data_IF_115146583194
#
_entry.id   IF_115146583194
#
_cell.length_a   1.000
_cell.length_b   1.000
_cell.length_c   1.000
_cell.angle_alpha   90.00
_cell.angle_beta   90.00
_cell.angle_gamma   90.00
#
_symmetry.space_group_name_H-M   'P 1'
#
loop_
_entity.id
_entity.type
_entity.pdbx_description
1 polymer ?
#
# COMPACT_ATOMS: atom_id res chain seq x y z
N UNK A 1 28.46 -4.16 -43.86
CA UNK A 1 27.75 -2.57 -43.42
C UNK A 1 27.19 -3.11 -41.91
N UNK A 2 26.87 -4.07 -41.14
CA UNK A 2 26.10 -4.77 -40.22
C UNK A 2 27.20 -3.93 -39.16
N UNK A 3 28.76 -4.15 -39.10
CA UNK A 3 29.56 -4.09 -38.67
C UNK A 3 29.99 -2.67 -37.74
N UNK A 4 29.99 -1.87 -38.95
CA UNK A 4 30.02 -0.36 -38.95
C UNK A 4 29.08 0.07 -37.65
N UNK A 5 27.89 -0.22 -37.47
CA UNK A 5 26.91 0.13 -37.30
C UNK A 5 26.79 -0.20 -35.17
N UNK A 6 27.03 -1.66 -34.78
CA UNK A 6 26.94 -2.04 -34.10
C UNK A 6 28.07 -1.32 -32.74
N UNK A 7 29.45 -0.77 -33.87
CA UNK A 7 30.59 -0.17 -33.42
C UNK A 7 30.26 1.36 -32.43
N UNK A 8 29.53 2.06 -33.30
CA UNK A 8 29.05 3.43 -32.94
C UNK A 8 28.28 3.12 -31.73
N UNK A 9 26.73 2.09 -31.98
CA UNK A 9 26.09 2.05 -31.03
C UNK A 9 26.84 2.00 -29.48
N UNK A 10 27.97 0.92 -29.66
CA UNK A 10 28.63 0.53 -28.38
C UNK A 10 29.61 1.74 -27.89
N UNK A 11 29.84 2.75 -29.04
CA UNK A 11 30.84 3.74 -28.03
C UNK A 11 29.75 4.83 -27.66
N UNK A 12 28.71 5.01 -28.60
CA UNK A 12 27.72 5.98 -27.88
C UNK A 12 27.01 5.81 -26.19
N UNK A 13 26.60 3.87 -26.24
CA UNK A 13 26.78 3.63 -24.92
C UNK A 13 27.68 4.10 -24.12
N UNK A 14 29.40 3.67 -24.31
CA UNK A 14 30.61 3.90 -23.68
C UNK A 14 30.25 5.63 -23.14
N UNK A 15 29.97 6.11 -23.85
CA UNK A 15 30.21 7.88 -23.61
C UNK A 15 29.31 7.89 -23.00
N UNK A 16 27.90 7.72 -23.33
CA UNK A 16 26.85 7.92 -22.19
C UNK A 16 26.60 7.17 -20.34
N UNK A 17 27.38 6.07 -20.76
CA UNK A 17 27.86 5.41 -19.56
C UNK A 17 28.82 6.22 -19.17
N UNK A 18 29.79 6.88 -19.48
CA UNK A 18 30.64 7.64 -19.19
C UNK A 18 30.23 8.94 -18.57
N UNK A 19 29.56 9.62 -18.90
CA UNK A 19 28.46 10.63 -19.01
C UNK A 19 27.53 10.71 -17.34
N UNK A 20 27.18 9.21 -17.61
CA UNK A 20 26.34 8.69 -16.03
C UNK A 20 27.08 8.32 -15.07
N UNK A 21 28.33 7.88 -15.27
CA UNK A 21 29.04 7.96 -14.61
C UNK A 21 29.54 9.23 -13.53
N UNK A 22 28.90 10.37 -13.88
CA UNK A 22 28.82 11.28 -13.25
C UNK A 22 27.45 11.40 -12.18
N UNK A 23 27.52 9.87 -11.88
CA UNK A 23 27.15 9.79 -10.60
C UNK A 23 27.59 10.36 -9.26
N UNK A 24 27.10 11.61 -8.97
CA UNK A 24 27.87 12.80 -7.91
C UNK A 24 27.92 12.20 -6.57
N UNK A 25 28.88 11.75 -6.47
CA UNK A 25 29.10 10.91 -5.06
C UNK A 25 28.20 11.62 -4.23
N UNK A 26 27.74 11.42 -2.90
CA UNK A 26 27.23 11.89 -1.99
C UNK A 26 27.55 12.86 -1.61
N UNK A 27 27.59 14.38 -1.79
CA UNK A 27 28.51 15.76 -1.12
C UNK A 27 28.55 15.15 0.17
N UNK A 28 29.83 15.26 0.98
CA UNK A 28 30.03 14.86 2.26
C UNK A 28 29.93 16.17 3.54
N UNK A 29 28.63 16.85 2.86
CA UNK A 29 28.16 17.61 4.03
C UNK A 29 27.74 17.07 5.27
N UNK A 30 27.56 17.42 6.54
CA UNK A 30 26.75 16.67 7.80
C UNK A 30 25.87 16.01 7.67
N UNK A 31 25.46 14.76 8.61
CA UNK A 31 24.04 14.36 8.35
C UNK A 31 23.36 15.35 9.16
N UNK A 32 22.05 16.31 8.12
CA UNK A 32 20.97 17.00 8.27
C UNK A 32 19.96 16.25 8.32
N UNK A 33 18.55 16.46 8.93
CA UNK A 33 17.33 15.74 9.24
C UNK A 33 17.06 16.94 8.24
N UNK A 34 16.14 15.80 6.96
CA UNK A 34 15.65 16.17 6.17
C UNK A 34 13.74 16.50 6.35
N UNK A 35 13.46 17.68 5.97
CA UNK A 35 11.70 17.92 6.30
C UNK A 35 11.72 17.63 7.71
N UNK A 36 11.94 18.14 8.38
CA UNK A 36 11.68 18.29 10.21
C UNK A 36 10.11 18.05 10.27
N UNK A 37 9.59 19.04 9.89
CA UNK A 37 8.08 19.65 9.55
C UNK A 37 7.01 18.31 9.85
N UNK A 38 7.26 17.57 8.86
CA UNK A 38 6.75 16.44 8.21
C UNK A 38 6.78 15.40 9.39
N UNK A 39 7.78 14.90 9.64
CA UNK A 39 8.33 14.35 10.91
C UNK A 39 7.29 14.48 11.92
N UNK A 40 7.61 15.85 12.79
CA UNK A 40 6.86 16.18 13.44
C UNK A 40 5.73 15.71 13.32
N UNK A 41 4.92 15.95 12.54
CA UNK A 41 3.35 16.22 12.54
C UNK A 41 2.77 14.55 12.44
N UNK A 42 3.75 13.95 11.95
CA UNK A 42 3.81 12.50 12.01
C UNK A 42 3.68 12.26 13.60
N UNK A 43 4.64 12.24 14.36
CA UNK A 43 4.62 11.79 15.36
C UNK A 43 3.97 12.14 16.54
N UNK A 44 3.21 13.86 15.92
CA UNK A 44 1.75 13.83 17.02
C UNK A 44 0.48 13.66 16.76
N UNK A 45 0.25 13.12 15.54
CA UNK A 45 -0.63 12.16 14.60
C UNK A 45 -0.68 10.73 15.51
N UNK A 46 0.89 10.22 15.53
CA UNK A 46 0.67 9.03 16.31
C UNK A 46 0.59 9.14 17.78
N UNK A 47 0.95 10.17 18.36
CA UNK A 47 0.75 10.23 19.73
C UNK A 47 -1.10 10.57 19.88
N UNK A 48 -1.16 11.45 18.83
CA UNK A 48 -3.19 11.76 19.24
C UNK A 48 -3.76 10.10 19.07
N UNK A 49 -3.53 9.19 17.83
CA UNK A 49 -4.31 7.97 17.97
C UNK A 49 -4.31 7.28 19.26
N UNK A 50 -3.00 7.53 19.83
CA UNK A 50 -2.37 7.09 21.03
C UNK A 50 -3.28 7.31 22.32
N UNK A 51 -3.31 8.91 22.31
CA UNK A 51 -4.58 9.16 23.48
C UNK A 51 -5.99 9.15 23.23
N UNK A 52 -6.56 9.06 21.78
CA UNK A 52 -7.99 8.58 21.48
C UNK A 52 -7.78 7.16 22.12
N UNK A 53 -7.44 6.39 21.96
CA UNK A 53 -7.04 4.41 22.48
C UNK A 53 -7.50 4.53 23.35
N UNK A 54 -6.50 5.62 24.33
CA UNK A 54 -6.46 5.29 25.64
C UNK A 54 -8.13 5.93 26.55
N UNK A 55 -8.43 6.74 25.69
CA UNK A 55 -9.32 7.59 25.98
C UNK A 55 -10.69 6.96 25.99
N UNK A 56 -11.02 6.41 24.46
CA UNK A 56 -11.86 5.88 23.96
C UNK A 56 -12.20 4.78 23.13
N UNK A 57 -10.91 4.00 22.92
CA UNK A 57 -10.67 2.64 22.48
C UNK A 57 -11.27 1.41 22.97
N UNK A 58 -12.58 0.47 21.58
CA UNK A 58 -13.12 -0.28 22.01
C UNK A 58 -12.54 -1.41 21.46
N UNK A 59 -12.61 -2.74 21.93
CA UNK A 59 -12.31 -4.24 21.32
C UNK A 59 -13.84 -4.73 20.91
N UNK A 60 -15.13 -4.13 21.85
CA UNK A 60 -16.41 -4.53 21.24
C UNK A 60 -16.87 -4.10 19.95
N UNK A 61 -17.47 -4.89 19.02
CA UNK A 61 -17.90 -4.46 17.73
C UNK A 61 -19.36 -3.12 17.93
N UNK A 62 -19.53 -2.22 17.71
CA UNK A 62 -21.06 -1.48 17.48
C UNK A 62 -22.20 -2.33 17.44
N UNK A 63 -22.57 -2.74 18.57
CA UNK A 63 -23.57 -3.51 18.15
C UNK A 63 -24.84 -2.42 17.75
N UNK A 64 -24.74 -2.52 16.07
CA UNK A 64 -25.84 -2.33 15.22
C UNK A 64 -27.43 -2.67 15.76
N UNK A 65 -27.90 -1.47 15.90
CA UNK A 65 -29.58 -1.27 16.12
C UNK A 65 -29.82 -2.70 15.08
N UNK A 66 -31.04 -3.39 16.56
CA UNK A 66 -31.96 -4.28 15.95
C UNK A 66 -33.05 -3.51 14.42
N UNK A 67 -32.34 -3.96 13.46
CA UNK A 67 -33.61 -4.08 12.52
C UNK A 67 -33.95 -5.70 12.58
N UNK A 68 -35.25 -6.14 12.27
CA UNK A 68 -35.56 -7.26 12.52
C UNK A 68 -35.43 -7.95 11.28
N UNK A 69 -34.35 -8.49 11.03
CA UNK A 69 -33.48 -9.66 9.94
C UNK A 69 -32.78 -10.44 10.77
N UNK A 70 -33.36 -11.57 10.56
CA UNK A 70 -32.85 -12.84 11.47
C UNK A 70 -31.90 -12.41 12.26
N UNK A 71 -31.72 -12.29 13.74
CA UNK A 71 -30.36 -12.04 14.18
C UNK A 71 -29.11 -13.39 14.15
N UNK A 72 -29.83 -14.52 13.61
CA UNK A 72 -28.85 -15.62 13.89
C UNK A 72 -28.50 -15.36 12.74
N UNK A 73 -28.39 -14.93 11.54
CA UNK A 73 -27.66 -14.57 10.22
C UNK A 73 -26.30 -13.84 10.48
N UNK A 74 -26.70 -12.82 11.26
CA UNK A 74 -26.21 -11.33 11.08
C UNK A 74 -24.70 -11.57 11.94
N UNK A 75 -25.14 -12.33 13.32
CA UNK A 75 -23.82 -12.37 14.42
C UNK A 75 -23.06 -14.02 14.07
N UNK A 76 -24.05 -15.04 13.09
CA UNK A 76 -22.92 -15.90 12.78
C UNK A 76 -21.89 -15.02 11.32
N UNK A 77 -22.34 -13.87 11.01
CA UNK A 77 -21.39 -13.45 9.66
C UNK A 77 -20.28 -12.76 10.24
N UNK A 78 -20.52 -12.03 11.33
CA UNK A 78 -19.62 -10.92 11.91
C UNK A 78 -18.99 -11.98 12.86
N UNK A 79 -18.97 -13.08 13.42
CA UNK A 79 -18.36 -13.98 14.49
C UNK A 79 -17.10 -14.76 13.70
N UNK A 80 -17.97 -15.14 12.09
CA UNK A 80 -16.92 -15.98 10.93
C UNK A 80 -15.91 -14.72 10.44
N UNK A 81 -16.31 -13.64 10.48
CA UNK A 81 -15.48 -12.65 9.70
C UNK A 81 -13.82 -12.75 10.95
N UNK A 82 -14.23 -12.33 12.67
CA UNK A 82 -13.83 -12.42 13.25
C UNK A 82 -12.88 -13.75 13.53
N UNK A 83 -13.80 -14.80 13.28
CA UNK A 83 -12.54 -16.22 13.62
C UNK A 83 -11.75 -16.07 12.13
N UNK A 84 -11.67 -15.82 11.23
CA UNK A 84 -11.31 -16.08 10.09
C UNK A 84 -10.40 -15.24 9.81
N UNK A 85 -10.55 -14.08 9.75
CA UNK A 85 -9.52 -12.63 9.38
C UNK A 85 -7.94 -13.04 10.22
N UNK A 86 -8.42 -12.95 11.43
CA UNK A 86 -7.18 -12.73 12.47
C UNK A 86 -6.61 -14.08 12.28
N UNK A 87 -6.59 -15.13 12.00
CA UNK A 87 -5.42 -16.67 11.73
C UNK A 87 -4.90 -16.25 10.24
N UNK A 88 -6.55 -15.48 9.15
CA UNK A 88 -5.34 -15.53 7.74
C UNK A 88 -4.68 -14.93 7.80
N UNK A 89 -4.73 -13.30 8.53
CA UNK A 89 -3.15 -12.46 8.30
C UNK A 89 -2.50 -13.58 9.52
N UNK A 90 -2.57 -13.89 10.56
CA UNK A 90 -1.61 -14.63 10.93
C UNK A 90 -0.62 -15.57 9.99
N UNK A 91 -1.67 -16.20 9.38
CA UNK A 91 -1.37 -17.66 8.63
C UNK A 91 -0.32 -16.89 6.94
N UNK A 92 -0.87 -15.92 6.75
CA UNK A 92 -0.14 -14.68 5.47
C UNK A 92 0.96 -14.35 5.87
N UNK A 93 1.25 -13.67 7.37
CA UNK A 93 2.57 -13.26 8.12
C UNK A 93 3.28 -14.69 7.97
N UNK A 94 2.98 -15.83 9.10
CA UNK A 94 4.08 -16.99 8.47
C UNK A 94 4.48 -17.65 7.12
N UNK A 95 3.06 -17.43 6.19
CA UNK A 95 3.73 -18.02 4.86
C UNK A 95 4.81 -16.79 4.11
N UNK A 96 4.50 -15.37 3.91
CA UNK A 96 5.67 -14.64 4.38
C UNK A 96 7.01 -14.66 4.72
N UNK A 97 6.95 -15.06 5.60
CA UNK A 97 8.29 -15.02 6.61
C UNK A 97 9.18 -16.31 5.90
N UNK A 98 8.28 -17.38 5.41
CA UNK A 98 8.61 -18.87 5.02
C UNK A 98 9.22 -18.55 3.43
N UNK A 99 8.49 -17.78 2.55
CA UNK A 99 9.01 -17.40 1.21
C UNK A 99 10.04 -16.40 0.77
N UNK A 100 10.06 -15.60 2.19
CA UNK A 100 11.10 -14.52 1.84
C UNK A 100 12.38 -14.89 2.73
N UNK A 101 12.33 -16.02 3.36
CA UNK A 101 13.98 -15.69 4.74
C UNK A 101 14.33 -17.37 3.30
N UNK A 102 13.73 -18.44 3.32
CA UNK A 102 13.72 -20.02 2.73
C UNK A 102 13.63 -20.17 1.36
N UNK A 103 12.78 -19.93 0.60
CA UNK A 103 12.57 -19.79 -0.94
C UNK A 103 13.00 -18.99 -2.10
N UNK A 104 13.19 -17.72 -1.66
CA UNK A 104 14.06 -16.70 -2.56
C UNK A 104 15.10 -17.18 -2.88
N UNK A 105 16.38 -17.20 -1.84
CA UNK A 105 17.89 -17.33 -1.78
C UNK A 105 17.69 -18.72 -3.03
N UNK A 106 16.70 -19.48 -2.54
CA UNK A 106 17.03 -21.15 -3.55
C UNK A 106 16.67 -20.97 -5.02
N UNK A 107 15.68 -20.72 -5.12
CA UNK A 107 15.22 -20.82 -6.49
C UNK A 107 14.57 -19.61 -7.35
N UNK A 108 14.74 -18.56 -7.63
CA UNK A 108 14.29 -17.44 -7.97
C UNK A 108 13.25 -17.43 -9.23
N UNK A 109 13.36 -18.50 -10.05
CA UNK A 109 13.07 -18.32 -11.14
C UNK A 109 11.70 -19.31 -11.24
N UNK A 110 11.70 -20.37 -10.09
CA UNK A 110 10.94 -21.33 -9.04
C UNK A 110 9.59 -20.37 -8.65
N UNK A 111 10.29 -19.17 -8.48
CA UNK A 111 9.14 -18.14 -7.43
C UNK A 111 8.34 -17.10 -8.23
N UNK A 112 9.69 -16.79 -8.98
CA UNK A 112 8.98 -15.48 -10.46
C UNK A 112 7.50 -16.62 -11.13
N UNK A 113 7.85 -17.57 -11.52
CA UNK A 113 6.49 -18.86 -11.95
C UNK A 113 5.63 -19.19 -10.94
N UNK A 114 5.69 -19.19 -10.07
CA UNK A 114 4.93 -19.30 -8.97
C UNK A 114 4.05 -18.44 -8.27
N UNK A 115 4.23 -17.15 -8.34
CA UNK A 115 3.57 -15.73 -7.84
C UNK A 115 2.65 -15.70 -9.29
N UNK A 116 3.24 -15.89 -10.23
CA UNK A 116 2.20 -15.73 -11.58
C UNK A 116 1.13 -16.92 -12.15
N UNK A 117 1.71 -18.10 -11.38
CA UNK A 117 0.66 -18.92 -11.42
C UNK A 117 -0.28 -18.68 -10.27
N UNK A 118 0.27 -18.39 -9.19
CA UNK A 118 -0.64 -18.61 -7.92
C UNK A 118 -1.98 -17.40 -8.19
N UNK A 119 -1.66 -16.42 -9.04
CA UNK A 119 -2.69 -15.29 -9.14
C UNK A 119 -3.60 -16.25 -10.24
N UNK A 120 -3.49 -17.08 -11.06
CA UNK A 120 -4.46 -18.17 -11.98
C UNK A 120 -5.58 -18.66 -10.77
N UNK A 121 -4.60 -19.23 -10.07
CA UNK A 121 -5.18 -19.91 -8.85
C UNK A 121 -6.19 -19.37 -7.98
N UNK A 122 -6.00 -18.25 -7.91
CA UNK A 122 -6.96 -17.53 -6.70
C UNK A 122 -7.95 -16.73 -7.67
N UNK A 123 -7.51 -16.65 -9.01
CA UNK A 123 -9.01 -15.92 -9.96
C UNK A 123 -9.94 -17.41 -9.90
N UNK A 124 -9.28 -18.96 -10.30
CA UNK A 124 -10.06 -19.75 -10.57
C UNK A 124 -10.70 -20.54 -9.23
N UNK A 125 -10.09 -20.21 -8.14
CA UNK A 125 -10.70 -19.69 -6.32
C UNK A 125 -11.44 -19.55 -6.28
N UNK A 126 -12.04 -18.12 -6.63
CA UNK A 126 -12.75 -17.20 -6.26
C UNK A 126 -13.83 -17.78 -8.00
N UNK A 127 -13.55 -18.36 -8.71
CA UNK A 127 -15.04 -18.55 -9.82
C UNK A 127 -15.55 -19.85 -9.28
N UNK A 128 -14.67 -20.78 -8.41
CA UNK A 128 -15.29 -21.95 -7.63
C UNK A 128 -16.23 -21.50 -6.55
N UNK A 129 -15.55 -20.66 -5.74
CA UNK A 129 -16.46 -20.15 -4.19
C UNK A 129 -17.63 -19.29 -4.81
N UNK A 130 -17.76 -18.11 -5.86
CA UNK A 130 -18.64 -17.46 -6.24
C UNK A 130 -19.81 -18.64 -6.96
N UNK A 131 -19.18 -20.14 -7.69
CA UNK A 131 -20.07 -20.88 -8.30
C UNK A 131 -21.25 -21.82 -7.02
N UNK A 132 -20.59 -21.51 -5.71
CA UNK A 132 -21.12 -22.60 -4.56
C UNK A 132 -21.96 -21.43 -3.95
N UNK A 133 -21.94 -20.62 -3.72
CA UNK A 133 -22.42 -19.34 -2.96
C UNK A 133 -23.66 -18.92 -3.69
N UNK A 134 -23.31 -18.28 -4.87
CA UNK A 134 -24.73 -18.00 -5.84
C UNK A 134 -25.19 -19.03 -6.50
N UNK A 135 -25.42 -20.51 -6.41
CA UNK A 135 -25.33 -21.21 -6.84
C UNK A 135 -26.62 -21.28 -8.10
N UNK A 136 -25.80 -20.76 -9.09
CA UNK A 136 -25.95 -19.60 -10.37
C UNK A 136 -25.51 -19.74 -11.53
N UNK A 137 -25.80 -20.35 -12.42
CA UNK A 137 -25.07 -20.39 -13.72
C UNK A 137 -24.60 -18.84 -14.10
N UNK A 138 -25.60 -17.64 -13.99
CA UNK A 138 -24.22 -16.35 -13.71
C UNK A 138 -23.63 -15.94 -13.43
N UNK A 139 -23.18 -16.74 -12.21
CA UNK A 139 -21.44 -16.88 -11.68
C UNK A 139 -20.39 -17.10 -12.14
N UNK A 140 -20.97 -17.97 -13.35
CA UNK A 140 -19.91 -18.26 -14.28
C UNK A 140 -19.54 -16.92 -15.33
N UNK A 141 -21.07 -16.65 -15.71
CA UNK A 141 -20.75 -15.47 -16.62
C UNK A 141 -19.67 -14.26 -16.16
N UNK A 142 -20.33 -13.52 -14.93
CA UNK A 142 -19.49 -12.82 -14.08
C UNK A 142 -18.01 -13.09 -13.89
N UNK A 143 -17.75 -14.46 -13.76
CA UNK A 143 -16.08 -14.76 -12.89
C UNK A 143 -14.91 -15.44 -14.03
N UNK A 144 -15.88 -16.05 -15.11
CA UNK A 144 -15.21 -16.75 -16.28
C UNK A 144 -14.19 -15.53 -17.05
N UNK A 145 -14.95 -14.25 -17.73
CA UNK A 145 -13.70 -13.08 -18.42
C UNK A 145 -12.57 -12.66 -17.54
N UNK A 146 -12.63 -12.79 -15.74
CA UNK A 146 -11.60 -12.38 -15.14
C UNK A 146 -10.39 -13.74 -14.96
N UNK A 147 -10.83 -15.05 -14.99
CA UNK A 147 -10.09 -16.14 -15.06
C UNK A 147 -9.19 -16.17 -16.86
N UNK A 148 -10.35 -16.31 -17.70
CA UNK A 148 -9.82 -15.57 -19.56
C UNK A 148 -8.73 -14.81 -19.10
N UNK A 149 -8.98 -13.39 -18.69
CA UNK A 149 -7.54 -12.58 -18.93
C UNK A 149 -6.59 -12.67 -18.16
N UNK A 150 -6.83 -13.40 -17.05
CA UNK A 150 -5.31 -14.34 -15.92
C UNK A 150 -4.54 -15.31 -17.15
N UNK A 151 -5.82 -16.11 -17.90
CA UNK A 151 -4.65 -16.87 -18.64
C UNK A 151 -4.08 -16.24 -19.82
N UNK A 152 -4.80 -15.10 -20.41
CA UNK A 152 -4.32 -14.40 -21.23
C UNK A 152 -3.21 -13.56 -20.80
N UNK A 153 -2.53 -13.11 -19.37
CA UNK A 153 -2.51 -12.06 -18.70
C UNK A 153 -0.82 -12.86 -18.67
N UNK A 154 -0.48 -14.34 -17.93
CA UNK A 154 -0.15 -15.02 -18.05
C UNK A 154 0.92 -15.44 -19.38
N UNK A 155 -0.32 -16.05 -20.25
CA UNK A 155 1.07 -16.35 -22.06
C UNK A 155 1.67 -15.12 -22.46
N UNK A 156 0.86 -14.16 -22.17
CA UNK A 156 1.61 -12.37 -22.45
C UNK A 156 3.19 -12.36 -21.93
N UNK A 157 3.14 -12.67 -20.67
CA UNK A 157 4.06 -12.25 -19.39
C UNK A 157 5.59 -13.52 -19.70
N UNK A 158 5.22 -14.72 -20.31
CA UNK A 158 5.75 -15.87 -20.08
C UNK A 158 7.35 -15.44 -20.42
N UNK A 159 7.26 -14.73 -21.52
CA UNK A 159 8.43 -14.23 -22.25
C UNK A 159 9.58 -13.22 -20.97
N UNK A 160 9.05 -12.68 -20.64
CA UNK A 160 9.68 -11.45 -19.70
C UNK A 160 10.11 -11.95 -18.19
N UNK A 161 9.75 -13.24 -18.32
CA UNK A 161 10.08 -14.72 -16.94
C UNK A 161 11.55 -14.34 -16.90
N UNK A 162 12.03 -14.49 -17.80
CA UNK A 162 13.38 -14.72 -17.95
C UNK A 162 14.57 -13.47 -17.93
N UNK A 163 13.99 -12.58 -18.32
CA UNK A 163 14.61 -11.14 -17.61
C UNK A 163 14.30 -10.77 -15.77
N UNK A 164 13.22 -10.69 -16.13
CA UNK A 164 12.79 -10.66 -14.31
C UNK A 164 13.64 -11.40 -13.61
N UNK A 165 13.52 -12.81 -14.02
CA UNK A 165 14.26 -13.83 -13.02
C UNK A 165 15.67 -13.37 -13.01
N UNK A 166 16.63 -12.65 -13.49
CA UNK A 166 18.19 -12.26 -13.42
C UNK A 166 17.77 -10.93 -13.10
N UNK A 167 17.05 -9.99 -13.08
CA UNK A 167 17.08 -8.63 -12.15
C UNK A 167 16.88 -9.24 -10.75
N UNK A 168 16.06 -10.33 -10.93
CA UNK A 168 15.77 -10.39 -9.09
C UNK A 168 17.09 -11.35 -8.86
N UNK A 169 17.43 -12.17 -9.60
CA UNK A 169 18.86 -12.83 -8.67
C UNK A 169 19.68 -11.87 -8.07
N UNK A 170 19.82 -10.89 -9.50
CA UNK A 170 21.05 -10.15 -8.69
C UNK A 170 20.69 -9.43 -7.43
N UNK A 171 19.41 -8.53 -7.77
CA UNK A 171 19.05 -8.22 -6.42
C UNK A 171 18.79 -9.22 -5.20
N UNK A 172 18.57 -10.26 -5.08
CA UNK A 172 18.65 -11.57 -3.90
C UNK A 172 19.70 -11.31 -3.72
N UNK A 173 20.69 -11.72 -4.68
CA UNK A 173 22.50 -12.03 -4.34
C UNK A 173 22.94 -10.81 -3.30
N UNK A 174 22.60 -9.27 -3.62
CA UNK A 174 22.54 -8.44 -2.78
C UNK A 174 22.42 -8.39 -1.56
N UNK A 175 20.72 -9.15 -1.49
CA UNK A 175 20.18 -8.83 -0.01
C UNK A 175 20.30 -10.57 1.00
N UNK A 176 20.76 -11.17 -0.04
CA UNK A 176 21.22 -12.28 0.89
C UNK A 176 22.43 -12.15 1.44
N UNK A 177 23.53 -11.33 0.70
CA UNK A 177 24.98 -11.23 1.60
C UNK A 177 24.54 -10.29 3.39
N UNK A 178 22.89 -9.45 3.10
CA UNK A 178 23.23 -9.17 3.97
C UNK A 178 21.61 -9.28 4.96
N UNK A 179 21.69 -10.59 5.64
CA UNK A 179 20.46 -11.46 6.46
C UNK A 179 19.62 -10.15 7.10
N UNK A 180 20.13 -9.16 7.53
CA UNK A 180 19.27 -8.74 8.40
C UNK A 180 18.28 -8.03 7.78
N UNK A 181 18.16 -7.35 6.53
CA UNK A 181 16.93 -7.11 5.63
C UNK A 181 15.72 -7.69 5.76
N UNK A 182 15.87 -9.26 6.17
CA UNK A 182 14.79 -10.01 6.12
C UNK A 182 14.04 -9.86 7.68
N UNK A 183 15.17 -9.80 8.87
CA UNK A 183 14.72 -9.66 10.09
C UNK A 183 14.11 -8.24 10.15
N UNK A 184 14.62 -7.13 9.63
CA UNK A 184 13.78 -5.70 9.34
C UNK A 184 12.72 -6.05 8.85
N UNK A 185 12.56 -6.55 7.55
CA UNK A 185 11.35 -6.59 6.74
C UNK A 185 9.92 -6.99 7.39
N UNK A 186 10.20 -8.52 8.06
CA UNK A 186 9.65 -8.99 8.96
C UNK A 186 9.28 -7.89 10.68
N UNK A 187 10.35 -7.32 11.06
CA UNK A 187 9.78 -6.32 12.03
C UNK A 187 8.69 -5.02 11.54
N UNK A 188 8.82 -4.69 10.59
CA UNK A 188 8.03 -3.66 10.31
C UNK A 188 6.96 -4.49 9.53
N UNK A 189 6.75 -5.29 9.12
CA UNK A 189 5.49 -5.98 8.89
C UNK A 189 4.69 -5.96 9.73
N UNK A 190 5.50 -6.63 10.70
CA UNK A 190 4.20 -6.93 12.30
C UNK A 190 4.20 -5.70 13.40
N UNK A 191 5.05 -4.55 12.77
CA UNK A 191 4.49 -3.23 13.01
C UNK A 191 3.41 -2.58 12.43
N UNK A 192 3.14 -2.85 11.16
CA UNK A 192 2.01 -2.52 10.07
C UNK A 192 0.83 -3.16 11.08
N UNK A 193 0.85 -4.98 11.46
CA UNK A 193 0.06 -5.62 12.15
C UNK A 193 -0.52 -4.98 13.14
N UNK A 194 0.18 -4.33 14.22
CA UNK A 194 -0.13 -4.08 15.29
C UNK A 194 -0.76 -2.62 15.09
N UNK A 195 -0.30 -1.57 14.43
CA UNK A 195 -1.12 -0.55 13.90
C UNK A 195 -2.27 -1.09 13.49
N UNK A 196 -2.50 -1.75 12.10
CA UNK A 196 -3.60 -2.08 12.05
C UNK A 196 -4.89 -2.15 12.94
N UNK A 197 -4.40 -2.99 14.03
CA UNK A 197 -5.17 -3.88 15.01
C UNK A 197 -5.11 -2.78 15.58
N UNK A 198 -4.49 -1.83 16.30
CA UNK A 198 -4.73 -0.67 17.07
C UNK A 198 -5.57 0.37 16.34
N UNK A 199 -5.57 0.88 14.84
CA UNK A 199 -6.74 1.58 14.69
C UNK A 199 -8.02 1.01 14.41
N UNK A 200 -8.38 -0.10 14.58
CA UNK A 200 -9.41 -0.40 14.77
C UNK A 200 -9.90 -0.43 15.80
N UNK A 201 -9.19 -1.04 17.17
CA UNK A 201 -9.77 -0.19 18.56
C UNK A 201 -9.82 1.08 18.61
N UNK A 202 -8.62 1.98 18.23
CA UNK A 202 -9.71 3.08 17.90
C UNK A 202 -11.16 3.83 17.17
N UNK A 203 -10.89 3.13 16.41
CA UNK A 203 -11.78 3.40 15.02
C UNK A 203 -13.23 2.91 15.53
N UNK A 204 -13.32 1.84 15.96
CA UNK A 204 -14.45 0.91 17.13
C UNK A 204 -15.11 1.60 17.95
N UNK A 205 -14.22 1.93 19.17
CA UNK A 205 -14.18 3.11 20.21
C UNK A 205 -14.91 4.36 19.79
N UNK A 206 -14.36 5.12 18.45
CA UNK A 206 -15.06 6.02 18.38
C UNK A 206 -16.54 5.92 17.42
N UNK A 207 -16.80 5.12 16.82
CA UNK A 207 -18.38 4.90 16.45
C UNK A 207 -19.04 4.37 17.23
N UNK A 208 -18.60 3.31 18.21
CA UNK A 208 -19.61 3.34 19.51
C UNK A 208 -20.05 4.62 20.73
N UNK A 209 -19.16 5.59 20.76
CA UNK A 209 -19.41 6.36 21.19
C UNK A 209 -20.25 7.48 20.57
N UNK A 210 -19.92 7.64 19.33
CA UNK A 210 -21.23 8.47 18.07
C UNK A 210 -22.17 7.73 18.46
N UNK A 211 -22.63 6.16 18.35
CA UNK A 211 -23.64 5.48 18.28
C UNK A 211 -24.28 5.86 19.62
N UNK A 212 -23.67 6.14 20.54
CA UNK A 212 -24.21 6.52 22.20
C UNK A 212 -25.01 7.77 22.24
N UNK A 213 -23.80 8.73 21.47
CA UNK A 213 -24.59 9.94 21.07
C UNK A 213 -25.60 10.48 20.38
N UNK A 214 -25.89 9.66 19.52
CA UNK A 214 -27.34 9.18 18.31
C UNK A 214 -28.50 8.94 19.61
N UNK A 215 -28.14 7.86 20.43
CA UNK A 215 -29.11 7.74 20.92
C UNK A 215 -29.63 8.30 22.35
N UNK A 216 -28.67 9.00 22.80
CA UNK A 216 -28.98 10.14 23.55
C UNK A 216 -29.96 10.98 23.23
N UNK A 217 -29.91 11.24 21.90
CA UNK A 217 -30.44 12.67 21.37
C UNK A 217 -31.94 12.56 21.02
N UNK A 218 -32.06 11.52 21.49
CA UNK A 218 -33.94 11.01 21.72
C UNK A 218 -34.61 11.01 20.26
N UNK A 219 -33.70 10.15 19.46
CA UNK A 219 -34.58 9.77 17.84
C UNK A 219 -35.46 8.83 18.14
N UNK A 220 -34.76 7.61 19.31
CA UNK A 220 -36.32 6.55 19.09
C UNK A 220 -36.68 6.61 20.15
N UNK A 221 -37.51 5.53 20.62
CA UNK A 221 -38.43 5.60 21.73
C UNK A 221 -37.60 3.92 22.27
N UNK A 222 -38.01 3.80 23.88
CA UNK A 222 -36.97 2.68 23.94
C UNK A 222 -37.84 1.13 23.84
N UNK A 223 -38.82 0.82 22.54
CA UNK A 223 -39.13 0.09 22.18
C UNK A 223 -38.54 0.02 20.28
N UNK A 224 -37.94 1.21 20.39
CA UNK A 224 -36.85 1.36 19.08
C UNK A 224 -37.52 1.48 17.52
N UNK A 225 -39.19 2.88 17.66
CA UNK A 225 -39.43 2.83 16.95
C UNK A 225 -39.50 4.55 16.62
N UNK A 226 -39.48 4.96 15.50
CA UNK A 226 -39.44 6.50 15.17
C UNK A 226 -40.28 7.27 15.68
N UNK A 227 -40.18 8.53 16.68
CA UNK A 227 -41.05 9.39 17.37
C UNK A 227 -41.99 10.47 16.72
N UNK A 228 -42.71 9.74 15.55
CA UNK A 228 -43.32 10.88 14.91
C UNK A 228 -43.74 12.08 15.11
N UNK A 229 -44.06 12.11 16.44
CA UNK A 229 -44.62 13.72 17.10
C UNK A 229 -43.55 15.15 17.45
N UNK A 230 -42.25 14.36 17.74
CA UNK A 230 -41.53 15.91 17.78
C UNK A 230 -40.34 16.05 16.89
N UNK A 231 -40.54 16.30 15.63
CA UNK A 231 -39.24 16.70 14.49
C UNK A 231 -38.33 17.31 14.79
N UNK A 232 -37.30 16.80 15.96
CA UNK A 232 -35.94 17.11 16.36
C UNK A 232 -34.54 16.32 15.82
N UNK A 233 -35.08 15.54 14.89
CA UNK A 233 -34.19 14.57 14.00
C UNK A 233 -33.66 14.65 13.15
N UNK A 234 -33.65 15.82 12.65
CA UNK A 234 -32.82 16.48 11.35
C UNK A 234 -31.09 16.52 11.67
N UNK A 235 -30.92 15.24 11.19
CA UNK A 235 -29.10 15.56 11.45
C UNK A 235 -28.67 16.86 10.64
N UNK A 236 -28.41 17.93 10.85
CA UNK A 236 -27.85 19.02 10.33
C UNK A 236 -26.97 18.51 9.49
N UNK A 237 -27.05 19.46 7.88
CA UNK A 237 -26.23 19.21 7.26
C UNK A 237 -24.91 19.27 7.79
N UNK A 238 -24.45 20.08 8.47
CA UNK A 238 -23.14 20.28 9.08
C UNK A 238 -22.79 19.48 10.21
N UNK A 239 -23.62 18.63 10.76
CA UNK A 239 -23.27 17.48 11.19
C UNK A 239 -22.63 15.84 10.55
N UNK A 240 -23.39 15.87 9.78
CA UNK A 240 -23.33 14.62 8.51
C UNK A 240 -22.04 15.04 7.85
N UNK A 241 -21.45 16.36 7.40
CA UNK A 241 -20.39 17.13 7.41
C UNK A 241 -19.06 16.95 8.08
N UNK A 242 -19.17 17.20 9.46
CA UNK A 242 -18.36 16.58 10.55
C UNK A 242 -18.02 15.30 10.75
N UNK A 243 -18.68 14.39 10.52
CA UNK A 243 -19.08 12.94 10.60
C UNK A 243 -17.93 12.30 9.28
N UNK A 244 -18.06 12.96 8.37
CA UNK A 244 -17.80 12.46 6.83
C UNK A 244 -15.86 13.20 7.08
N UNK A 245 -15.93 14.09 7.47
CA UNK A 245 -14.97 14.67 7.84
C UNK A 245 -13.94 13.94 8.45
N UNK A 246 -14.24 13.23 9.72
CA UNK A 246 -13.82 12.84 10.99
C UNK A 246 -13.37 11.44 10.24
N UNK A 247 -14.64 10.79 9.36
CA UNK A 247 -13.94 9.45 8.68
C UNK A 247 -12.78 9.69 7.93
N UNK A 248 -12.67 10.60 6.95
CA UNK A 248 -11.71 11.05 6.17
C UNK A 248 -9.84 11.20 6.71
N UNK A 249 -10.26 11.96 7.90
CA UNK A 249 -8.81 12.10 9.33
C UNK A 249 -8.68 10.35 9.33
N UNK A 250 -9.85 9.92 9.65
CA UNK A 250 -9.46 8.27 10.06
C UNK A 250 -8.40 7.22 8.79
N UNK A 251 -9.27 7.62 8.05
CA UNK A 251 -8.53 6.82 6.71
C UNK A 251 -6.97 7.49 6.51
N UNK A 252 -7.08 8.68 6.60
CA UNK A 252 -5.19 9.17 5.80
C UNK A 252 -5.01 8.72 7.28
N UNK A 253 -5.14 8.82 8.40
CA UNK A 253 -4.36 8.09 9.59
C UNK A 253 -3.77 6.40 9.09
N UNK A 254 -5.06 5.44 8.54
CA UNK A 254 -4.36 4.68 8.91
C UNK A 254 -3.59 4.61 7.08
N UNK A 255 -3.87 4.86 5.83
CA UNK A 255 -2.87 5.03 4.76
C UNK A 255 -1.91 5.60 5.20
N UNK A 256 -1.65 7.00 6.13
CA UNK A 256 -0.70 7.67 5.99
C UNK A 256 0.68 6.74 6.75
N UNK A 257 0.54 6.56 8.00
CA UNK A 257 0.85 5.37 8.55
C UNK A 257 1.45 4.09 8.37
N UNK A 258 0.61 3.45 7.28
CA UNK A 258 1.38 1.86 6.06
C UNK A 258 1.98 2.50 5.12
N UNK A 259 1.70 3.85 4.35
CA UNK A 259 2.58 4.05 3.55
C UNK A 259 4.15 4.38 4.01
N UNK A 260 3.87 5.32 5.37
CA UNK A 260 5.35 5.64 5.79
C UNK A 260 6.44 4.26 6.58
N UNK A 261 5.72 3.15 6.78
CA UNK A 261 6.45 2.01 6.91
C UNK A 261 6.69 1.28 6.13
N UNK A 262 5.75 0.98 4.75
CA UNK A 262 6.35 1.06 3.58
C UNK A 262 7.61 1.46 2.79
N UNK A 263 7.41 2.78 3.11
CA UNK A 263 8.38 3.98 2.24
C UNK A 263 9.77 3.69 3.23
N UNK A 264 9.68 3.46 4.08
CA UNK A 264 10.98 3.48 5.26
C UNK A 264 11.60 2.09 5.34
N UNK A 265 10.84 1.14 5.04
CA UNK A 265 11.78 -0.50 4.22
C UNK A 265 12.33 -0.15 3.38
N UNK A 266 11.49 0.76 1.66
CA UNK A 266 11.92 0.98 0.55
C UNK A 266 13.19 2.00 0.41
N UNK A 267 13.23 2.90 1.32
CA UNK A 267 14.47 3.56 1.65
C UNK A 267 15.43 3.12 2.07
N UNK A 268 15.58 2.11 3.03
CA UNK A 268 16.40 1.25 3.55
C UNK A 268 17.11 0.45 3.14
N UNK A 269 15.92 -0.43 1.79
CA UNK A 269 16.48 -1.36 1.29
C UNK A 269 17.67 -0.85 0.10
N UNK A 270 17.18 0.55 -0.27
CA UNK A 270 17.82 0.83 -1.25
C UNK A 270 19.47 1.73 -0.88
N UNK A 271 19.24 2.30 0.84
CA UNK A 271 20.33 2.42 1.33
C UNK A 271 21.78 1.23 1.04
N UNK A 272 20.77 -0.12 1.36
CA UNK A 272 21.75 -1.41 1.76
C UNK A 272 22.20 -1.99 0.63
N UNK A 273 21.86 -1.50 -0.47
CA UNK A 273 21.60 -2.14 -1.59
C UNK A 273 22.68 -0.95 -1.95
N UNK A 274 22.32 -0.02 -2.29
CA UNK A 274 23.74 1.01 -2.65
C UNK A 274 25.01 0.77 -1.47
N UNK A 275 25.10 0.17 -0.48
CA UNK A 275 26.33 0.14 0.03
C UNK A 275 27.14 -1.55 -0.34
N UNK A 276 26.25 -2.17 -0.71
CA UNK A 276 26.85 -3.66 -1.07
C UNK A 276 26.79 -3.46 -2.30
N UNK A 277 27.09 -2.40 -3.37
CA UNK A 277 27.44 -1.70 -4.94
C UNK A 277 28.17 -1.48 -4.70
N UNK A 278 28.58 -0.85 -4.10
CA UNK A 278 30.13 0.66 -3.77
C UNK A 278 30.88 0.00 -2.82
N UNK A 279 30.74 -0.36 -1.56
CA UNK A 279 31.82 -1.08 -0.59
C UNK A 279 30.93 -2.39 -0.02
N UNK A 280 31.46 -3.61 -0.82
CA UNK A 280 31.12 -5.32 -0.66
C UNK A 280 31.70 -5.67 0.45
N UNK A 281 32.72 -4.67 1.11
CA UNK A 281 33.45 -5.77 2.15
C UNK A 281 32.51 -5.53 3.59
N UNK A 282 32.21 -4.40 3.86
CA UNK A 282 31.22 -3.99 4.99
C UNK A 282 29.52 -4.61 5.05
N UNK A 283 29.70 -5.64 3.32
CA UNK A 283 28.08 -5.75 3.51
C UNK A 283 28.28 -7.45 3.32
N UNK A 284 29.06 -7.44 4.42
CA UNK A 284 28.89 -9.14 4.39
C UNK A 284 28.85 -10.42 6.05
N UNK A 285 28.23 -9.37 6.56
CA UNK A 285 27.61 -10.07 7.93
C UNK A 285 26.02 -10.12 8.32
N UNK A 286 25.65 -10.46 8.97
CA UNK A 286 24.18 -10.75 8.87
C UNK A 286 23.30 -9.48 10.09
N UNK A 287 24.40 -8.99 10.58
CA UNK A 287 24.04 -6.75 11.28
C UNK A 287 24.98 -6.17 10.82
N UNK A 288 25.37 -6.19 9.64
CA UNK A 288 26.35 -5.30 8.80
C UNK A 288 25.99 -4.27 9.69
N UNK A 289 26.82 -3.17 9.69
CA UNK A 289 26.96 -1.76 9.89
C UNK A 289 25.97 -1.06 8.76
N UNK A 290 26.07 -1.36 7.80
CA UNK A 290 25.63 -1.10 6.32
C UNK A 290 23.74 -1.15 6.65
N UNK A 291 23.15 -2.28 7.01
CA UNK A 291 22.22 -2.33 7.61
C UNK A 291 21.21 -1.61 9.11
N UNK A 292 21.88 -1.70 9.95
CA UNK A 292 21.57 -0.83 11.10
C UNK A 292 22.03 0.62 10.84
N UNK A 293 22.85 1.22 10.22
CA UNK A 293 23.26 2.58 9.27
C UNK A 293 22.28 3.10 8.47
N UNK A 294 21.84 2.13 7.47
CA UNK A 294 21.03 2.55 6.46
C UNK A 294 19.57 2.83 6.83
N UNK A 295 19.06 1.99 7.96
CA UNK A 295 17.92 2.42 8.84
C UNK A 295 17.84 3.37 9.71
N UNK A 296 18.78 3.47 10.47
CA UNK A 296 18.89 4.65 11.86
C UNK A 296 18.75 6.01 10.49
N UNK A 297 19.56 6.30 9.40
CA UNK A 297 19.73 6.94 8.12
C UNK A 297 18.27 7.27 7.93
N UNK A 298 17.19 5.93 7.33
CA UNK A 298 15.84 6.44 7.10
C UNK A 298 15.02 6.48 8.31
N UNK A 299 14.99 6.40 9.64
CA UNK A 299 14.38 6.70 10.76
C UNK A 299 14.67 7.84 11.15
N UNK A 300 16.14 8.51 10.97
CA UNK A 300 16.31 9.62 12.23
C UNK A 300 16.77 11.08 10.74
N UNK A 301 17.14 10.88 9.50
CA UNK A 301 17.27 12.02 9.00
C UNK A 301 16.75 12.12 7.39
N UNK A 302 15.94 10.81 7.43
CA UNK A 302 15.04 10.73 6.04
C UNK A 302 13.86 10.72 6.60
N UNK A 303 12.57 10.75 7.55
CA UNK A 303 11.61 10.60 8.14
C UNK A 303 10.58 11.79 7.61
N UNK A 304 11.21 12.75 7.51
CA UNK A 304 10.29 14.08 7.25
C UNK A 304 10.30 14.34 5.39
N UNK A 305 11.37 13.35 4.79
CA UNK A 305 10.95 13.52 3.49
C UNK A 305 9.99 12.17 3.16
N UNK A 306 10.21 11.08 3.76
CA UNK A 306 9.07 9.72 3.74
C UNK A 306 7.58 10.30 4.28
N UNK A 307 7.65 10.90 5.17
CA UNK A 307 6.67 10.98 5.81
C UNK A 307 5.53 12.49 4.61
N UNK A 308 6.44 13.32 4.16
CA UNK A 308 6.18 14.07 3.35
C UNK A 308 5.34 13.27 1.86
N UNK A 309 6.26 12.34 0.95
CA UNK A 309 5.53 11.89 -0.17
C UNK A 309 4.24 10.49 0.71
N UNK A 310 4.41 9.79 1.68
CA UNK A 310 3.78 9.04 1.70
C UNK A 310 2.49 10.02 2.56
N UNK A 311 2.20 11.11 3.01
CA UNK A 311 0.79 12.12 3.13
C UNK A 311 0.54 12.57 2.00
N UNK A 312 0.80 12.56 0.75
CA UNK A 312 0.30 12.84 -0.43
C UNK A 312 -0.44 11.75 -0.96
N UNK A 313 0.19 10.64 -0.78
CA UNK A 313 0.02 9.51 -1.60
C UNK A 313 -1.40 8.94 -0.33
N UNK A 314 -1.65 8.72 0.87
CA UNK A 314 -1.84 8.52 1.85
C UNK A 314 -3.69 9.48 1.88
N UNK A 315 -3.43 10.85 1.20
CA UNK A 315 -4.58 11.38 0.86
C UNK A 315 -5.34 11.26 -0.12
N UNK A 316 -4.60 10.44 -1.21
CA UNK A 316 -5.53 10.07 -2.36
C UNK A 316 -5.99 8.98 -2.13
N UNK A 317 -5.82 8.01 -1.64
CA UNK A 317 -6.12 6.83 -1.22
C UNK A 317 -7.36 7.14 -0.04
N UNK A 318 -7.45 8.08 0.42
CA UNK A 318 -8.38 7.82 1.46
C UNK A 318 -9.48 9.11 0.61
N UNK A 319 -9.20 9.81 -0.18
CA UNK A 319 -10.17 10.39 -1.25
C UNK A 319 -11.21 9.21 -2.15
N UNK A 320 -10.53 8.02 -2.91
CA UNK A 320 -10.29 7.31 -3.37
C UNK A 320 -12.04 6.27 -2.51
N UNK A 321 -11.26 6.06 -1.55
CA UNK A 321 -11.59 4.80 -0.20
C UNK A 321 -13.56 5.79 -0.37
N UNK A 322 -13.22 7.42 0.26
CA UNK A 322 -14.62 8.01 0.12
C UNK A 322 -15.66 8.26 -0.76
N UNK A 323 -15.24 8.25 -2.36
CA UNK A 323 -15.74 8.40 -3.32
C UNK A 323 -16.11 6.56 -3.94
N UNK A 324 -15.31 5.41 -3.24
CA UNK A 324 -15.88 4.48 -3.55
C UNK A 324 -17.21 4.16 -2.66
N UNK A 325 -16.90 4.08 -1.50
CA UNK A 325 -18.04 4.49 -0.60
C UNK A 325 -19.25 5.25 -0.98
N UNK A 326 -18.95 6.50 -1.54
CA UNK A 326 -19.81 7.08 -1.70
C UNK A 326 -21.13 6.45 -3.41
N UNK A 327 -20.38 6.19 -3.89
CA UNK A 327 -20.79 5.75 -5.15
C UNK A 327 -21.52 3.72 -4.86
N UNK A 328 -20.53 3.07 -4.39
CA UNK A 328 -21.26 1.82 -3.29
C UNK A 328 -22.96 2.09 -2.48
N UNK A 329 -22.64 3.60 -2.20
CA UNK A 329 -24.48 3.91 -1.09
C UNK A 329 -25.35 4.35 -2.70
N UNK A 330 -25.14 5.12 -4.03
CA UNK A 330 -25.61 5.52 -4.96
C UNK A 330 -26.58 3.83 -5.66
N UNK A 331 -25.66 2.97 -5.96
CA UNK A 331 -25.76 1.66 -6.28
C UNK A 331 -26.88 0.84 -5.84
N UNK A 332 -26.79 1.29 -4.14
CA UNK A 332 -27.54 0.47 -3.74
C UNK A 332 -28.89 0.69 -3.49
N UNK A 333 -29.28 2.28 -3.43
CA UNK A 333 -30.62 3.14 -3.84
C UNK A 333 -31.53 2.92 -4.86
N UNK A 334 -30.83 2.23 -5.91
CA UNK A 334 -31.50 1.56 -7.61
C UNK A 334 -31.33 3.08 -8.28
N UNK A 335 -30.95 4.04 -7.91
CA UNK A 335 -30.57 5.21 -8.89
C UNK A 335 -29.03 5.15 -9.77
N UNK A 336 -28.87 4.09 -10.51
CA UNK A 336 -27.79 3.62 -11.16
C UNK A 336 -27.62 4.34 -12.56
N UNK A 337 -28.90 5.19 -13.40
CA UNK A 337 -28.80 6.61 -14.40
C UNK A 337 -28.92 7.83 -13.58
N UNK A 338 -28.53 8.51 -12.87
CA UNK A 338 -28.18 9.40 -12.02
C UNK A 338 -26.77 10.20 -12.66
N UNK A 339 -27.10 11.85 -12.75
CA UNK A 339 -26.12 12.31 -13.30
C UNK A 339 -24.92 12.57 -12.43
N UNK A 340 -25.54 11.91 -10.69
CA UNK A 340 -24.09 11.57 -9.61
C UNK A 340 -23.39 10.69 -9.89
N UNK A 341 -24.00 9.30 -10.02
CA UNK A 341 -23.30 8.04 -10.25
C UNK A 341 -22.34 8.49 -11.29
N UNK A 342 -22.59 9.52 -12.77
CA UNK A 342 -21.25 9.48 -13.72
C UNK A 342 -20.24 9.90 -13.20
N UNK A 343 -20.64 11.19 -12.66
CA UNK A 343 -19.66 11.90 -12.09
C UNK A 343 -18.78 10.86 -10.88
N UNK A 344 -18.92 10.12 -9.87
CA UNK A 344 -18.87 9.53 -8.85
C UNK A 344 -18.22 8.76 -9.83
N UNK A 345 -18.04 7.74 -11.09
CA UNK A 345 -17.25 7.05 -11.90
C UNK A 345 -16.06 7.91 -12.31
N UNK A 346 -16.63 9.14 -12.69
CA UNK A 346 -15.45 9.92 -13.11
C UNK A 346 -14.09 10.28 -12.43
N UNK A 347 -14.75 10.67 -10.89
CA UNK A 347 -13.70 10.53 -10.09
C UNK A 347 -12.93 9.75 -9.60
N UNK A 348 -13.57 8.41 -9.57
CA UNK A 348 -12.83 7.23 -8.99
C UNK A 348 -12.30 6.65 -9.81
N UNK A 349 -12.36 7.25 -11.12
CA UNK A 349 -11.07 6.76 -12.16
C UNK A 349 -9.99 7.59 -12.04
N UNK A 350 -10.56 8.98 -12.06
CA UNK A 350 -9.49 10.12 -12.14
C UNK A 350 -8.30 9.65 -10.80
N UNK A 351 -9.17 9.46 -9.68
CA UNK A 351 -8.41 9.66 -8.16
C UNK A 351 -7.32 7.87 -7.96
N UNK A 352 -7.96 6.84 -8.72
CA UNK A 352 -7.13 5.86 -9.19
C UNK A 352 -5.73 5.77 -10.01
N UNK A 353 -6.10 6.32 -10.92
CA UNK A 353 -4.98 7.51 -11.78
C UNK A 353 -3.93 8.06 -11.33
N UNK A 354 -4.48 8.88 -10.53
CA UNK A 354 -3.89 10.09 -10.02
C UNK A 354 -2.27 8.89 -8.51
N UNK A 355 -3.36 8.00 -7.88
CA UNK A 355 -3.11 7.53 -6.97
C UNK A 355 -1.57 6.52 -8.04
N UNK A 356 -2.06 6.13 -8.97
CA UNK A 356 -0.91 4.88 -9.42
C UNK A 356 -0.02 5.80 -10.19
N UNK A 357 -0.09 6.72 -10.51
CA UNK A 357 1.27 8.00 -11.18
C UNK A 357 2.32 8.30 -9.72
N UNK A 358 1.66 8.81 -8.47
CA UNK A 358 1.91 9.41 -7.35
C UNK A 358 2.77 7.88 -6.33
N UNK A 359 1.92 6.75 -6.35
CA UNK A 359 2.97 5.69 -6.25
C UNK A 359 4.30 5.41 -6.92
N UNK A 360 3.94 5.52 -8.61
CA UNK A 360 5.29 4.89 -9.07
C UNK A 360 6.17 6.60 -8.81
N UNK A 361 5.70 7.54 -8.83
CA UNK A 361 7.00 7.92 -8.69
C UNK A 361 7.30 8.50 -7.52
N UNK A 362 6.82 7.89 -5.85
CA UNK A 362 7.43 7.69 -4.30
C UNK A 362 8.38 6.94 -4.73
N UNK A 363 8.11 5.43 -5.24
CA UNK A 363 8.71 4.36 -5.60
C UNK A 363 10.31 5.35 -6.15
N UNK A 364 10.61 5.51 -7.05
CA UNK A 364 11.84 6.22 -7.69
C UNK A 364 12.25 7.12 -6.98
N UNK A 365 11.43 8.19 -6.48
CA UNK A 365 11.98 9.16 -5.33
C UNK A 365 12.73 8.86 -3.61
N UNK A 366 11.77 7.73 -3.34
CA UNK A 366 12.44 6.99 -2.16
C UNK A 366 13.48 6.46 -2.50
N UNK A 367 13.75 5.76 -3.32
CA UNK A 367 14.76 4.71 -4.00
C UNK A 367 16.12 5.93 -4.10
N UNK A 368 16.05 7.13 -4.90
CA UNK A 368 17.12 8.51 -4.51
C UNK A 368 17.08 8.70 -3.19
N UNK A 369 16.49 8.96 -2.42
CA UNK A 369 16.69 9.14 -1.26
C UNK A 369 17.77 8.08 -0.31
N UNK A 370 17.03 6.95 -0.51
CA UNK A 370 17.73 6.07 0.05
C UNK A 370 19.40 5.43 -0.53
N UNK A 371 19.44 6.07 -1.63
CA UNK A 371 21.35 6.31 -2.08
C UNK A 371 21.83 7.05 -1.58
N UNK A 372 21.36 8.38 -1.94
CA UNK A 372 21.81 9.69 -1.67
C UNK A 372 21.63 10.44 -0.32
N UNK A 373 20.66 10.25 0.06
CA UNK A 373 20.09 11.52 1.41
C UNK A 373 19.10 12.48 1.06
N UNK A 374 19.31 12.66 0.16
CA UNK A 374 18.47 13.65 -0.44
C UNK A 374 17.33 14.54 -0.13
N UNK A 375 16.72 15.52 -0.33
CA UNK A 375 14.99 15.82 0.55
C UNK A 375 14.20 15.23 -0.49
N UNK A 376 13.07 14.64 -0.23
CA UNK A 376 11.95 13.66 -1.37
C UNK A 376 11.64 14.63 -2.58
N UNK A 377 11.65 16.37 -2.37
CA UNK A 377 11.58 17.21 -3.80
C UNK A 377 12.70 17.35 -4.74
N UNK A 378 13.97 17.53 -3.93
CA UNK A 378 15.45 17.11 -4.56
C UNK A 378 15.18 15.64 -5.43
N UNK A 379 15.52 14.47 -4.55
CA UNK A 379 15.40 13.42 -5.34
C UNK A 379 14.05 13.15 -6.13
N UNK A 380 13.16 13.62 -6.29
CA UNK A 380 11.82 13.97 -7.39
C UNK A 380 12.58 14.55 -8.23
N UNK A 381 13.32 15.91 -8.50
CA UNK A 381 13.57 16.43 -9.55
C UNK A 381 14.36 15.80 -9.98
N UNK A 382 15.61 14.67 -9.31
CA UNK A 382 17.07 14.07 -9.97
C UNK A 382 16.25 12.93 -10.73
N UNK A 383 14.60 12.18 -9.91
CA UNK A 383 14.10 10.77 -10.91
C UNK A 383 13.57 11.68 -12.10
N UNK A 384 12.76 13.15 -12.21
CA UNK A 384 11.99 13.23 -13.33
C UNK A 384 13.42 13.82 -14.67
N UNK A 385 14.58 14.46 -14.00
CA UNK A 385 15.72 14.56 -15.19
C UNK A 385 16.33 13.17 -15.88
N UNK A 386 16.42 11.85 -14.86
CA UNK A 386 16.87 10.82 -15.36
C UNK A 386 15.62 10.70 -16.15
N UNK A 387 14.32 10.28 -16.19
CA UNK A 387 13.25 9.83 -17.62
C UNK A 387 13.21 10.79 -18.14
N UNK A 388 13.65 11.62 -18.31
CA UNK A 388 13.70 12.67 -19.32
C UNK A 388 15.11 12.49 -20.20
N UNK A 389 15.97 11.93 -19.56
CA UNK A 389 16.89 11.93 -20.60
C UNK A 389 17.79 10.49 -20.73
N UNK A 390 16.74 9.63 -20.67
CA UNK A 390 16.83 7.68 -20.72
C UNK A 390 15.32 7.82 -21.67
N UNK A 391 14.92 8.50 -21.89
CA UNK A 391 13.41 8.27 -22.51
C UNK A 391 12.19 7.71 -21.28
N UNK A 392 11.08 7.29 -22.01
CA UNK A 392 9.96 7.04 -21.29
C UNK A 392 9.85 5.55 -21.58
N UNK A 393 10.38 4.95 -22.52
CA UNK A 393 10.58 3.47 -22.66
C UNK A 393 11.07 2.67 -21.99
N UNK A 394 12.00 2.79 -21.24
CA UNK A 394 12.79 2.39 -20.32
C UNK A 394 11.99 2.39 -18.97
N UNK A 395 10.96 3.37 -18.71
CA UNK A 395 10.46 2.96 -17.47
C UNK A 395 9.26 2.10 -18.29
N UNK A 396 8.09 2.06 -19.06
CA UNK A 396 7.36 1.64 -19.29
C UNK A 396 7.86 0.00 -19.77
N UNK A 397 8.75 -0.14 -20.09
CA UNK A 397 9.62 -1.92 -19.80
C UNK A 397 9.69 -2.34 -18.45
N UNK A 398 10.09 -1.29 -17.41
CA UNK A 398 10.13 -1.39 -16.47
C UNK A 398 8.91 -2.07 -15.62
N UNK A 399 8.24 -0.89 -15.50
CA UNK A 399 6.49 -1.02 -15.02
C UNK A 399 6.11 -2.43 -15.67
N UNK A 400 5.87 -2.73 -16.47
CA UNK A 400 5.97 -3.87 -17.42
C UNK A 400 6.28 -5.19 -16.46
N UNK A 401 7.61 -5.27 -16.19
CA UNK A 401 8.19 -5.96 -15.40
C UNK A 401 7.84 -6.02 -13.87
N UNK A 402 7.85 -4.97 -13.32
CA UNK A 402 7.08 -5.08 -11.66
C UNK A 402 5.80 -5.44 -11.23
N UNK A 403 5.22 -5.43 -12.91
CA UNK A 403 3.70 -5.68 -12.17
C UNK A 403 3.88 -7.31 -12.40
N UNK A 404 4.79 -7.96 -12.90
CA UNK A 404 5.18 -9.60 -13.19
C UNK A 404 6.11 -10.20 -11.89
N UNK A 405 5.74 -8.96 -10.93
CA UNK A 405 7.20 -9.34 -9.93
C UNK A 405 6.97 -9.12 -8.71
#
# INVERSE_FOLDING_TARGET
>A
MATKYGAVAIKNDADDINKSRAIEMPDNSAPKCRDPIFAILFIAHLAGMLAMGILHGSFESADSVETELDDEELESVAEVLKLIALPCTAFAFIMSLITTAFIIPINTEFVVKASVLSWLCVSIGIMITAAIEIQSYWSFAATGPLVLLSIYYVYRVWYLIPFAAVNLKVALKGMSANWGIYLIATGFTFVTFLWIVGWFYVFNGFLQNHEKISQDAGCFDADGNLNSEDLGCEMDSDDVAQYLGIMFLFLVSLYWTIKVIFNTIRVAVAGVMATWCFDAADASSCCSNAVTSSIARAIILSLGSICFGSLLEAIISALRTIAEMAKAREDADGNKCDAGSILLCILTCILNLLEDIIEYFNQWAYVYVGIYGTSYLESGKRVMDLFRNRGWTALFTTDLASHVL
#
